data_IF_233614495661
#
_entry.id   IF_233614495661
#
_cell.length_a   1.000
_cell.length_b   1.000
_cell.length_c   1.000
_cell.angle_alpha   90.00
_cell.angle_beta   90.00
_cell.angle_gamma   90.00
#
_symmetry.space_group_name_H-M   'P 1'
#
loop_
_entity.id
_entity.type
_entity.pdbx_description
1 polymer ?
#
# COMPACT_ATOMS: atom_id res chain seq x y z
N UNK A 1 10.33 -10.83 6.38
CA UNK A 1 9.93 -9.20 6.20
C UNK A 1 8.70 -9.25 5.30
N UNK A 2 7.36 -8.80 5.67
CA UNK A 2 6.28 -8.33 4.79
C UNK A 2 6.86 -7.24 3.80
N UNK A 3 5.60 -7.29 2.92
CA UNK A 3 5.93 -5.80 1.86
C UNK A 3 5.85 -4.52 2.48
N UNK A 4 4.76 -4.42 3.42
CA UNK A 4 4.93 -3.05 4.17
C UNK A 4 5.98 -2.79 5.06
N UNK A 5 6.52 -3.99 5.75
CA UNK A 5 8.42 -3.37 6.45
C UNK A 5 9.49 -3.32 5.12
N UNK A 6 9.20 -3.81 4.21
CA UNK A 6 9.93 -3.35 3.08
C UNK A 6 9.72 -2.17 2.58
N UNK A 7 8.76 -1.65 2.25
CA UNK A 7 8.31 -0.69 2.02
C UNK A 7 8.47 0.71 3.04
N UNK A 8 8.39 0.56 4.33
CA UNK A 8 9.05 1.52 5.03
C UNK A 8 10.66 1.25 5.00
N UNK A 9 11.00 0.58 5.17
CA UNK A 9 12.57 0.34 5.20
C UNK A 9 13.19 1.06 3.97
N UNK A 10 12.46 1.10 2.73
CA UNK A 10 12.67 1.54 1.24
C UNK A 10 12.73 3.24 1.35
N UNK A 11 11.66 3.86 1.78
CA UNK A 11 11.18 4.79 2.47
C UNK A 11 11.92 5.82 3.21
N UNK A 12 12.21 5.02 3.85
CA UNK A 12 13.29 5.52 5.41
C UNK A 12 15.08 5.42 4.98
N UNK A 13 15.32 4.60 3.77
CA UNK A 13 16.85 4.81 3.33
C UNK A 13 16.37 6.01 1.89
N UNK A 14 15.25 6.08 1.49
CA UNK A 14 15.23 7.38 0.94
C UNK A 14 14.72 8.82 1.09
N UNK A 15 15.14 8.77 2.68
CA UNK A 15 14.82 10.19 3.45
C UNK A 15 13.64 10.92 4.09
N UNK A 16 12.42 9.55 3.65
CA UNK A 16 11.36 9.92 3.97
C UNK A 16 10.90 9.72 5.29
N UNK A 17 10.09 10.41 6.47
CA UNK A 17 9.21 10.20 7.69
C UNK A 17 8.13 9.32 6.97
N UNK A 18 7.93 8.13 7.73
CA UNK A 18 7.04 6.97 7.23
C UNK A 18 6.32 6.49 8.67
N UNK A 19 5.05 6.20 8.39
CA UNK A 19 4.27 5.22 9.13
C UNK A 19 3.40 4.55 8.85
N UNK A 20 3.06 3.46 9.48
CA UNK A 20 1.65 2.77 8.53
C UNK A 20 0.32 3.54 9.42
N UNK A 21 -0.30 3.51 8.52
CA UNK A 21 -2.01 3.50 8.60
C UNK A 21 -2.84 2.70 8.67
N UNK A 22 -2.72 1.12 7.94
CA UNK A 22 -3.43 0.49 8.43
C UNK A 22 -4.00 -0.20 9.25
N UNK A 23 -4.88 -0.46 10.02
CA UNK A 23 -5.03 -0.84 11.09
C UNK A 23 -6.78 -1.61 11.34
N UNK A 24 -5.99 -2.73 12.19
CA UNK A 24 -7.15 -3.56 12.97
C UNK A 24 -8.27 -3.25 13.27
N UNK A 25 -9.23 -2.87 12.78
CA UNK A 25 -10.92 -2.44 13.55
C UNK A 25 -11.34 -3.74 13.92
N UNK A 26 -11.36 -4.24 15.33
CA UNK A 26 -12.04 -5.37 15.73
C UNK A 26 -13.71 -4.78 16.09
N UNK A 27 -14.64 -5.56 15.46
CA UNK A 27 -15.63 -5.43 15.77
C UNK A 27 -16.37 -5.37 17.36
N UNK A 28 -17.28 -5.05 17.25
CA UNK A 28 -18.28 -4.52 18.66
C UNK A 28 -18.85 -6.58 19.39
N UNK A 29 -18.62 -6.13 20.78
CA UNK A 29 -19.20 -7.74 21.14
C UNK A 29 -20.95 -7.96 20.31
N UNK A 30 -21.95 -7.24 19.91
CA UNK A 30 -23.21 -7.19 19.44
C UNK A 30 -23.10 -7.48 17.90
N UNK A 31 -21.63 -7.21 17.47
CA UNK A 31 -21.62 -8.12 15.73
C UNK A 31 -21.91 -8.92 15.36
N UNK A 32 -23.31 -9.06 14.28
CA UNK A 32 -23.94 -9.95 14.02
C UNK A 32 -22.85 -11.76 13.54
N UNK A 33 -21.71 -10.94 13.24
CA UNK A 33 -20.72 -12.52 12.75
C UNK A 33 -20.39 -12.56 14.09
N UNK A 34 -19.86 -12.45 15.06
CA UNK A 34 -19.71 -13.07 16.40
C UNK A 34 -20.21 -14.51 16.73
N UNK A 35 -18.99 -15.04 16.79
CA UNK A 35 -19.43 -16.43 16.94
C UNK A 35 -19.12 -16.96 18.53
N UNK A 36 -19.12 -17.50 19.67
CA UNK A 36 -19.08 -17.93 20.93
C UNK A 36 -17.62 -18.90 20.47
N UNK A 37 -16.71 -18.70 21.44
CA UNK A 37 -15.53 -20.42 20.95
C UNK A 37 -14.48 -19.39 19.80
N UNK A 38 -15.05 -18.31 19.35
CA UNK A 38 -13.84 -17.32 17.93
C UNK A 38 -13.17 -16.88 18.42
N UNK A 39 -12.51 -15.98 17.89
CA UNK A 39 -11.43 -14.77 17.85
C UNK A 39 -12.71 -13.77 17.30
N UNK A 40 -12.97 -12.82 18.09
CA UNK A 40 -13.83 -11.53 17.46
C UNK A 40 -13.37 -11.18 16.15
N UNK A 41 -14.65 -11.19 15.45
CA UNK A 41 -13.98 -10.44 13.83
C UNK A 41 -13.88 -9.13 13.92
N UNK A 42 -13.28 -8.58 13.12
CA UNK A 42 -13.18 -7.39 12.79
C UNK A 42 -12.46 -7.24 11.16
N UNK A 43 -12.36 -6.06 10.75
CA UNK A 43 -11.80 -5.47 9.21
C UNK A 43 -10.57 -4.91 9.43
N UNK A 44 -9.92 -4.82 8.44
CA UNK A 44 -9.02 -4.96 8.08
C UNK A 44 -9.30 -2.86 7.46
N UNK A 45 -8.33 -1.86 8.12
CA UNK A 45 -9.05 -0.72 7.17
C UNK A 45 -7.79 0.65 6.89
N UNK A 46 -7.61 0.55 5.67
CA UNK A 46 -6.52 1.14 5.47
C UNK A 46 -6.80 2.92 5.34
N UNK A 47 -6.23 4.10 5.15
CA UNK A 47 -6.30 5.40 4.72
C UNK A 47 -7.36 5.43 3.84
N UNK A 48 -8.36 5.46 3.73
CA UNK A 48 -9.20 6.18 2.55
C UNK A 48 -9.30 4.24 1.87
N UNK A 49 -9.10 3.83 2.43
CA UNK A 49 -9.37 1.96 1.55
C UNK A 49 -8.27 2.35 0.39
N UNK A 50 -7.26 3.08 0.00
CA UNK A 50 -6.34 3.28 -0.59
C UNK A 50 -4.62 3.10 -0.38
N UNK A 51 -4.61 3.98 1.06
CA UNK A 51 -2.75 3.80 1.43
C UNK A 51 -2.58 2.96 3.06
N UNK A 52 -1.86 2.06 2.92
CA UNK A 52 -1.27 1.34 3.90
C UNK A 52 -0.27 2.08 5.15
N UNK A 53 0.38 3.03 4.21
CA UNK A 53 1.58 3.85 4.80
C UNK A 53 1.91 5.19 3.84
N UNK A 54 1.55 6.25 5.21
CA UNK A 54 1.90 7.59 4.91
C UNK A 54 3.13 7.84 4.90
N UNK A 55 3.81 8.99 3.92
CA UNK A 55 5.81 8.90 4.22
C UNK A 55 5.17 10.48 3.95
N UNK A 56 6.45 11.21 4.40
CA UNK A 56 6.74 13.00 3.71
C UNK A 56 8.22 13.60 3.96
N UNK A 57 8.05 14.14 3.21
CA UNK A 57 9.75 14.99 3.37
C UNK A 57 9.45 16.44 3.16
N UNK A 58 9.79 17.59 3.47
CA UNK A 58 9.72 18.95 3.20
C UNK A 58 9.14 19.08 2.11
N UNK A 59 8.54 18.45 1.18
CA UNK A 59 8.28 18.92 -0.10
C UNK A 59 6.99 17.87 -0.97
N UNK A 60 7.45 16.69 -0.20
CA UNK A 60 5.85 16.02 -0.72
C UNK A 60 5.34 15.20 0.14
N UNK A 61 4.54 14.87 0.26
CA UNK A 61 3.54 13.51 0.92
C UNK A 61 2.96 12.53 -0.11
N UNK A 62 3.60 11.11 0.24
CA UNK A 62 3.43 10.05 -0.47
C UNK A 62 2.13 9.39 0.44
N UNK A 63 1.16 8.95 -0.36
CA UNK A 63 0.15 7.79 0.03
C UNK A 63 0.77 6.68 -0.77
N UNK A 64 1.53 5.38 0.04
CA UNK A 64 1.41 4.25 -0.84
C UNK A 64 1.01 2.90 -0.18
N UNK A 65 0.62 2.17 -1.32
CA UNK A 65 0.01 0.92 -1.02
C UNK A 65 0.89 -0.29 -1.02
N UNK A 66 1.41 -0.85 -0.23
CA UNK A 66 2.62 -2.07 -0.65
C UNK A 66 1.68 -3.51 -0.71
N UNK A 67 2.33 -4.41 -1.26
CA UNK A 67 1.78 -5.86 -1.96
C UNK A 67 3.05 -6.75 -2.02
N UNK A 68 2.24 -7.85 -2.17
CA UNK A 68 3.33 -8.82 -3.25
C UNK A 68 3.34 -8.71 -4.55
N UNK A 69 4.04 -9.58 -5.31
CA UNK A 69 4.52 -8.82 -7.00
C UNK A 69 2.44 -9.50 -7.38
N UNK A 70 2.25 -10.48 -6.61
CA UNK A 70 1.07 -10.94 -7.28
C UNK A 70 -0.88 -10.28 -7.14
N UNK A 71 -0.11 -9.44 -6.02
CA UNK A 71 -1.21 -8.43 -5.67
C UNK A 71 -1.52 -7.42 -6.44
N UNK A 72 -0.36 -6.84 -7.26
CA UNK A 72 -0.17 -5.45 -8.26
C UNK A 72 -1.78 -5.59 -9.13
N UNK A 73 -2.39 -6.51 -10.02
CA UNK A 73 -3.31 -6.43 -10.37
C UNK A 73 -4.83 -5.86 -9.86
N UNK A 74 -5.05 -6.31 -8.59
CA UNK A 74 -6.28 -5.78 -7.87
C UNK A 74 -6.02 -4.40 -7.22
N UNK A 75 -4.28 -4.23 -6.78
CA UNK A 75 -4.34 -2.72 -5.89
C UNK A 75 -4.36 -1.77 -7.48
N UNK A 76 -3.90 -2.21 -8.30
CA UNK A 76 -3.93 -1.08 -9.51
C UNK A 76 -5.53 -0.46 -9.87
N UNK A 77 -6.42 -1.93 -9.69
CA UNK A 77 -7.82 -1.54 -10.32
C UNK A 77 -8.28 -1.27 -9.34
N UNK A 78 -8.06 -1.40 -7.76
CA UNK A 78 -8.32 -0.66 -6.68
C UNK A 78 -8.26 0.92 -7.03
N UNK A 79 -7.46 1.09 -7.17
CA UNK A 79 -7.11 2.81 -7.08
C UNK A 79 -7.28 3.16 -8.55
N UNK A 80 -7.27 2.83 -9.84
CA UNK A 80 -7.67 3.42 -10.59
C UNK A 80 -9.61 3.13 -11.23
N UNK A 81 -10.23 2.24 -10.44
CA UNK A 81 -11.76 1.91 -10.93
C UNK A 81 -12.17 1.98 -9.87
N UNK A 82 -12.26 1.24 -8.43
CA UNK A 82 -13.10 1.15 -7.47
C UNK A 82 -12.82 1.92 -6.35
N UNK A 83 -11.60 2.89 -6.99
CA UNK A 83 -11.92 4.32 -5.75
C UNK A 83 -11.28 5.19 -6.37
N UNK A 84 -11.14 5.56 -7.76
CA UNK A 84 -11.26 6.91 -8.18
C UNK A 84 -10.78 7.90 -8.07
N UNK A 85 -12.26 8.20 -6.86
CA UNK A 85 -12.79 9.38 -6.72
C UNK A 85 -11.49 10.10 -5.30
N UNK A 86 -11.65 8.39 -4.29
CA UNK A 86 -10.53 8.78 -3.08
C UNK A 86 -9.23 9.35 -3.79
N UNK A 87 -8.48 8.36 -4.61
CA UNK A 87 -6.84 8.45 -5.00
C UNK A 87 -7.12 9.38 -5.96
N UNK A 88 -8.30 10.17 -6.97
CA UNK A 88 -7.70 11.45 -7.53
C UNK A 88 -8.06 12.73 -6.90
N UNK A 89 -8.95 12.49 -5.66
CA UNK A 89 -8.92 13.86 -4.92
C UNK A 89 -7.65 13.82 -3.48
N UNK A 90 -6.70 12.67 -3.39
CA UNK A 90 -5.59 13.08 -2.63
C UNK A 90 -4.46 13.27 -3.60
N UNK A 91 -4.49 12.89 -4.97
CA UNK A 91 -3.67 13.42 -6.27
C UNK A 91 -3.73 14.96 -7.17
N UNK A 92 -4.81 15.43 -6.20
CA UNK A 92 -5.68 16.60 -6.64
C UNK A 92 -4.46 17.97 -6.00
N UNK A 93 -3.51 17.42 -4.73
CA UNK A 93 -2.76 18.22 -4.46
C UNK A 93 -1.10 18.13 -5.45
N UNK A 94 -0.88 19.38 -5.73
CA UNK A 94 0.40 19.08 -6.26
C UNK A 94 1.52 18.03 -5.68
N UNK A 95 2.13 18.59 -4.37
CA UNK A 95 2.48 17.65 -3.42
C UNK A 95 2.51 16.26 -3.38
N UNK A 96 1.18 15.75 -3.08
CA UNK A 96 0.66 15.02 -2.80
C UNK A 96 1.06 13.29 -4.35
N UNK A 97 1.66 12.64 -3.32
CA UNK A 97 1.97 11.12 -4.40
C UNK A 97 0.93 9.86 -4.20
N UNK A 98 0.59 9.10 -5.25
CA UNK A 98 0.48 7.88 -4.74
C UNK A 98 0.91 7.13 -5.25
N UNK A 99 1.34 6.00 -4.75
CA UNK A 99 2.22 4.79 -5.34
C UNK A 99 1.80 3.44 -5.08
N UNK A 100 1.96 2.39 -5.70
CA UNK A 100 1.98 1.00 -5.49
C UNK A 100 3.06 0.46 -5.42
N UNK A 101 3.69 -0.19 -4.23
CA UNK A 101 4.83 -1.22 -4.41
C UNK A 101 4.58 -2.01 -4.34
N UNK A 102 4.67 -3.12 -5.07
CA UNK A 102 4.35 -4.31 -4.82
C UNK A 102 5.93 -5.54 -5.41
N UNK A 103 6.20 -6.11 -3.87
CA UNK A 103 7.13 -6.72 -4.02
C UNK A 103 6.97 -8.11 -4.42
N UNK A 104 8.43 -8.35 -5.35
CA UNK A 104 8.48 -9.56 -5.66
C UNK A 104 10.37 -9.98 -5.23
N UNK A 105 10.51 -11.52 -5.51
CA UNK A 105 11.26 -11.82 -5.64
C UNK A 105 12.19 -12.32 -7.36
N UNK A 106 13.46 -11.70 -7.38
CA UNK A 106 14.00 -11.74 -8.90
C UNK A 106 15.00 -12.58 -8.59
N UNK A 107 15.08 -13.45 -9.54
CA UNK A 107 16.73 -13.61 -9.57
C UNK A 107 17.87 -12.92 -10.21
N UNK A 108 18.77 -12.90 -9.05
CA UNK A 108 19.98 -11.88 -9.53
C UNK A 108 20.91 -11.85 -10.75
N UNK A 109 20.78 -13.07 -11.48
CA UNK A 109 21.45 -13.68 -12.42
C UNK A 109 20.23 -14.31 -13.33
N UNK A 110 20.35 -14.75 -14.95
CA UNK A 110 19.77 -15.84 -15.02
C UNK A 110 20.75 -17.41 -14.88
N UNK A 111 19.60 -18.34 -14.60
CA UNK A 111 20.23 -19.50 -14.61
C UNK A 111 20.43 -19.61 -13.21
N UNK A 112 20.71 -18.17 -12.38
CA UNK A 112 21.55 -18.15 -10.89
C UNK A 112 20.39 -19.13 -9.62
N UNK A 113 20.77 -19.16 -8.70
CA UNK A 113 20.20 -19.60 -7.33
C UNK A 113 19.79 -18.32 -7.09
N UNK A 114 20.09 -17.17 -6.70
CA UNK A 114 20.44 -16.40 -5.61
C UNK A 114 19.14 -15.26 -6.14
N UNK A 115 18.60 -15.01 -5.05
CA UNK A 115 17.10 -14.25 -4.86
C UNK A 115 17.60 -12.90 -4.42
N UNK A 116 16.81 -11.71 -5.09
CA UNK A 116 16.84 -10.33 -4.78
C UNK A 116 15.09 -10.15 -4.63
N UNK A 117 15.06 -8.77 -3.19
CA UNK A 117 13.57 -8.39 -3.24
C UNK A 117 13.93 -7.25 -3.96
N UNK A 118 12.70 -7.37 -4.69
CA UNK A 118 12.57 -5.95 -5.43
C UNK A 118 11.07 -5.13 -5.36
N UNK A 119 10.80 -4.33 -5.25
CA UNK A 119 9.72 -3.57 -5.69
C UNK A 119 9.37 -3.18 -7.32
N UNK A 120 8.37 -3.77 -7.80
CA UNK A 120 7.38 -2.90 -8.93
C UNK A 120 7.06 -1.77 -8.21
N UNK A 121 7.23 -0.18 -8.49
CA UNK A 121 6.62 0.97 -8.41
C UNK A 121 6.02 1.31 -9.45
N UNK A 122 4.85 1.52 -9.02
CA UNK A 122 3.70 2.73 -10.22
C UNK A 122 3.23 3.88 -9.14
N UNK A 123 2.76 4.72 -9.68
CA UNK A 123 2.16 6.01 -9.77
C UNK A 123 0.89 6.18 -10.32
N UNK A 124 0.01 6.43 -9.31
CA UNK A 124 -1.16 6.71 -9.77
C UNK A 124 -1.07 8.00 -10.20
N UNK A 125 -1.31 8.90 -11.42
CA UNK A 125 -1.03 10.00 -11.81
C UNK A 125 -2.42 10.52 -11.46
N UNK A 126 -2.26 11.65 -11.91
CA UNK A 126 -4.28 12.48 -12.33
C UNK A 126 -4.54 11.96 -14.05
N UNK A 127 -5.31 11.27 -13.98
CA UNK A 127 -5.61 11.26 -15.13
C UNK A 127 -5.82 12.54 -16.42
N UNK A 128 -4.92 12.25 -17.18
CA UNK A 128 -4.56 13.58 -17.97
C UNK A 128 -3.32 13.18 -19.00
N UNK A 129 -2.34 12.59 -18.48
CA UNK A 129 -0.59 12.87 -19.10
C UNK A 129 -0.02 11.34 -19.11
N UNK A 130 -0.30 11.15 -20.37
CA UNK A 130 1.33 10.11 -21.15
C UNK A 130 1.63 10.26 -21.68
#
# INVERSE_FOLDING_TARGET
>A
MTPTQRTLARLKKDGMTCGIVEKWIQFGPNHPMRRPGFSMPGIRKDFLDIIDIIAFNDTETWGVQSCAGSGFAAHWRKLTVDRVEESQGWVACPSRRLFIYAWRKLKVKRGGKAMRWEARIEEINRGGER
#
